data_IF_620917249637
#
_entry.id   IF_620917249637
#
_cell.length_a   1.000
_cell.length_b   1.000
_cell.length_c   1.000
_cell.angle_alpha   90.00
_cell.angle_beta   90.00
_cell.angle_gamma   90.00
#
_symmetry.space_group_name_H-M   'P 1'
#
loop_
_entity.id
_entity.type
_entity.pdbx_description
1 polymer ?
#
# COMPACT_ATOMS: atom_id res chain seq x y z
N UNK A 1 -10.73 32.24 -13.00
CA UNK A 1 -9.99 30.65 -12.10
C UNK A 1 -9.03 30.01 -11.82
N UNK A 2 -9.07 29.93 -10.87
CA UNK A 2 -7.38 30.04 -9.58
C UNK A 2 -6.70 28.80 -10.22
N UNK A 3 -5.92 28.48 -10.31
CA UNK A 3 -4.07 27.63 -10.38
C UNK A 3 -4.71 26.18 -9.11
N UNK A 4 -4.92 25.14 -9.56
CA UNK A 4 -4.70 24.52 -8.50
C UNK A 4 -3.40 23.51 -8.70
N UNK A 5 -2.98 23.77 -7.44
CA UNK A 5 -1.55 22.95 -7.37
C UNK A 5 -1.52 21.64 -6.15
N UNK A 6 -1.23 20.28 -6.42
CA UNK A 6 -1.50 19.51 -5.65
C UNK A 6 -0.36 19.01 -4.43
N UNK A 7 -0.82 19.06 -2.76
CA UNK A 7 -0.06 19.19 -1.77
C UNK A 7 -0.31 18.20 -0.90
N UNK A 8 0.35 17.65 -0.95
CA UNK A 8 0.49 16.07 0.32
C UNK A 8 0.90 16.52 1.27
N UNK A 9 0.74 17.06 2.52
CA UNK A 9 1.83 16.97 3.74
C UNK A 9 2.73 15.90 4.28
N UNK A 10 3.54 15.85 4.70
CA UNK A 10 4.49 14.55 4.70
C UNK A 10 4.06 14.21 5.82
N UNK A 11 3.49 14.51 6.89
CA UNK A 11 2.57 13.88 7.86
C UNK A 11 1.43 12.69 7.70
N UNK A 12 0.86 13.17 6.07
CA UNK A 12 0.06 12.36 5.59
C UNK A 12 0.82 11.20 4.64
N UNK A 13 1.93 10.97 4.33
CA UNK A 13 2.87 10.14 4.22
C UNK A 13 3.55 9.31 4.55
N UNK A 14 3.91 9.77 6.11
CA UNK A 14 4.10 9.26 7.36
C UNK A 14 3.31 8.11 7.83
N UNK A 15 1.75 8.44 8.16
CA UNK A 15 0.88 7.75 8.45
C UNK A 15 0.27 6.79 7.12
N UNK A 16 0.59 7.23 6.46
CA UNK A 16 0.25 5.75 5.40
C UNK A 16 1.36 4.86 5.22
N UNK A 17 2.53 5.17 5.42
CA UNK A 17 3.46 4.16 5.42
C UNK A 17 3.91 3.52 6.61
N UNK A 18 3.28 3.98 7.97
CA UNK A 18 2.77 2.87 8.86
C UNK A 18 1.97 2.27 8.89
N UNK A 19 0.75 2.81 8.40
CA UNK A 19 -0.35 2.15 8.17
C UNK A 19 0.09 0.48 7.56
N UNK A 20 0.58 0.77 6.39
CA UNK A 20 1.27 -0.13 5.55
C UNK A 20 1.99 -1.34 6.83
N UNK A 21 3.01 -0.69 6.83
CA UNK A 21 3.48 -1.70 8.04
C UNK A 21 3.02 -2.35 9.32
N UNK A 22 2.31 -1.56 9.56
CA UNK A 22 1.03 -1.88 10.36
C UNK A 22 0.37 -3.36 10.25
N UNK A 23 -0.10 -3.50 8.86
CA UNK A 23 -0.82 -3.86 8.19
C UNK A 23 -1.07 -5.76 8.96
N UNK A 24 -2.22 -5.90 9.56
CA UNK A 24 -2.53 -7.27 10.22
C UNK A 24 -3.13 -8.09 8.87
N UNK A 25 -2.46 -8.84 8.27
CA UNK A 25 -2.73 -9.35 6.68
C UNK A 25 -3.54 -11.20 7.16
N UNK A 26 -5.12 -11.16 6.54
CA UNK A 26 -5.69 -12.55 6.42
C UNK A 26 -4.63 -13.83 5.68
N UNK A 27 -5.19 -14.53 6.25
CA UNK A 27 -5.25 -16.08 6.12
C UNK A 27 -5.51 -16.18 4.32
N UNK A 28 -4.79 -16.81 3.63
CA UNK A 28 -5.10 -17.42 2.20
C UNK A 28 -5.12 -18.99 2.29
N UNK A 29 -6.22 -19.53 1.20
CA UNK A 29 -6.18 -21.00 1.29
C UNK A 29 -4.85 -21.46 0.31
N UNK A 30 -3.78 -22.58 0.39
CA UNK A 30 -3.07 -23.08 -0.58
C UNK A 30 -3.51 -23.07 -1.64
N UNK A 31 -2.56 -22.37 -2.58
CA UNK A 31 -2.81 -22.71 -3.96
C UNK A 31 -3.73 -22.25 -4.45
N UNK A 32 -4.45 -21.13 -4.35
CA UNK A 32 -6.03 -20.89 -4.83
C UNK A 32 -5.20 -19.38 -5.79
N UNK A 33 -3.99 -19.04 -5.22
CA UNK A 33 -3.91 -17.76 -6.29
C UNK A 33 -4.90 -16.63 -6.10
N UNK A 34 -5.47 -16.39 -7.36
CA UNK A 34 -6.42 -15.15 -7.96
C UNK A 34 -8.06 -16.00 -7.87
N UNK A 35 -8.04 -16.95 -7.38
CA UNK A 35 -9.24 -17.60 -7.72
C UNK A 35 -10.43 -16.73 -6.92
N UNK A 36 -10.04 -16.39 -5.66
CA UNK A 36 -10.98 -16.19 -4.77
C UNK A 36 -10.22 -14.55 -4.37
N UNK A 37 -10.05 -13.94 -5.06
CA UNK A 37 -9.60 -12.10 -5.21
C UNK A 37 -8.11 -11.94 -5.43
N UNK A 38 -7.70 -11.20 -4.73
CA UNK A 38 -6.36 -10.43 -5.10
C UNK A 38 -5.28 -11.19 -4.09
N UNK A 39 -4.37 -12.13 -4.69
CA UNK A 39 -3.50 -12.90 -4.33
C UNK A 39 -2.44 -11.83 -2.90
N UNK A 40 -2.69 -12.85 -1.90
CA UNK A 40 -1.65 -12.79 -0.70
C UNK A 40 -0.71 -11.74 -1.14
N UNK A 41 0.29 -12.96 -1.35
CA UNK A 41 1.75 -12.67 -1.43
C UNK A 41 2.13 -11.50 -2.62
N UNK A 42 1.42 -11.70 -3.30
CA UNK A 42 1.40 -10.46 -4.48
C UNK A 42 1.04 -9.18 -3.82
N UNK A 43 -0.12 -8.89 -3.00
CA UNK A 43 -0.24 -7.75 -1.83
C UNK A 43 0.36 -7.03 -1.29
N UNK A 44 1.02 -8.48 -0.53
CA UNK A 44 2.18 -8.03 0.21
C UNK A 44 3.18 -7.51 -0.04
N UNK A 45 4.17 -8.02 -1.00
CA UNK A 45 4.83 -7.42 -2.18
C UNK A 45 4.50 -5.81 -2.48
N UNK A 46 3.52 -5.57 -3.46
CA UNK A 46 3.27 -4.39 -3.31
C UNK A 46 3.73 -3.29 -2.26
N UNK A 47 2.12 -3.79 -1.00
CA UNK A 47 2.42 -3.16 0.26
C UNK A 47 3.95 -2.52 0.73
N UNK A 48 4.89 -3.70 0.91
CA UNK A 48 6.50 -3.36 0.78
C UNK A 48 7.00 -2.55 -0.22
N UNK A 49 7.05 -2.41 -1.39
CA UNK A 49 7.59 -1.60 -2.01
C UNK A 49 6.77 0.22 -2.36
N UNK A 50 5.43 -0.11 -1.72
CA UNK A 50 4.29 1.09 -1.45
C UNK A 50 5.28 1.88 -0.34
N UNK A 51 5.39 1.31 1.08
CA UNK A 51 6.18 1.78 1.79
C UNK A 51 7.00 2.11 1.99
N UNK A 52 8.13 1.56 1.25
CA UNK A 52 9.60 1.39 1.54
C UNK A 52 10.22 1.95 0.61
N UNK A 53 9.62 1.61 -1.13
CA UNK A 53 10.60 1.71 -2.54
C UNK A 53 10.14 3.10 -3.15
N UNK A 54 8.43 3.31 -3.08
CA UNK A 54 7.97 4.09 -4.07
C UNK A 54 8.33 5.56 -3.41
N UNK A 55 8.64 6.10 -4.19
CA UNK A 55 8.70 7.63 -3.86
C UNK A 55 7.55 8.67 -4.46
N UNK A 56 7.26 9.49 -3.19
CA UNK A 56 6.30 10.51 -3.20
C UNK A 56 6.41 11.91 -4.05
N UNK A 57 7.93 12.23 -3.48
CA UNK A 57 7.95 13.36 -4.51
C UNK A 57 8.68 13.54 -5.72
#
# INVERSE_FOLDING_TARGET
MEPFRISVPDAQIADLRQRLVDTRWPDQIPGSGWDYGCDLSWLQDLAAYWADGFDWR
#
